data_IF_038552377182
#
_entry.id   IF_038552377182
#
_cell.length_a   1.000
_cell.length_b   1.000
_cell.length_c   1.000
_cell.angle_alpha   90.00
_cell.angle_beta   90.00
_cell.angle_gamma   90.00
#
_symmetry.space_group_name_H-M   'P 1'
#
loop_
_entity.id
_entity.type
_entity.pdbx_description
1 polymer ?
#
# COMPACT_ATOMS: atom_id res chain seq x y z
N UNK A 1 3.46 -16.23 -4.66
CA UNK A 1 3.93 -15.53 -6.25
C UNK A 1 5.17 -15.99 -6.31
N UNK A 2 6.24 -16.44 -7.74
CA UNK A 2 7.25 -16.46 -7.36
C UNK A 2 7.59 -15.94 -8.60
N UNK A 3 8.68 -15.20 -9.00
CA UNK A 3 9.47 -14.28 -9.82
C UNK A 3 10.62 -14.92 -9.89
N UNK A 4 11.24 -15.09 -11.61
CA UNK A 4 12.54 -15.72 -11.71
C UNK A 4 13.53 -14.63 -11.15
N UNK A 5 14.23 -14.91 -10.84
CA UNK A 5 16.11 -13.80 -10.80
C UNK A 5 16.37 -13.65 -12.23
N UNK A 6 16.43 -12.30 -12.21
CA UNK A 6 17.26 -11.56 -13.59
C UNK A 6 18.52 -10.76 -12.62
N UNK A 7 19.03 -9.70 -13.86
CA UNK A 7 19.42 -8.89 -13.54
C UNK A 7 19.46 -7.90 -12.47
N UNK A 8 18.11 -7.39 -12.61
CA UNK A 8 17.85 -6.55 -11.54
C UNK A 8 18.12 -7.79 -9.94
N UNK A 9 17.51 -8.65 -9.98
CA UNK A 9 17.46 -9.47 -8.21
C UNK A 9 19.37 -9.39 -8.53
N UNK A 10 20.01 -10.00 -9.28
CA UNK A 10 21.67 -10.09 -9.26
C UNK A 10 22.24 -8.31 -8.59
N UNK A 11 21.28 -7.34 -9.50
CA UNK A 11 22.37 -6.46 -8.94
C UNK A 11 21.85 -6.16 -7.46
N UNK A 12 20.63 -6.62 -7.12
CA UNK A 12 19.76 -6.49 -5.86
C UNK A 12 20.76 -6.77 -4.79
N UNK A 13 21.49 -8.06 -4.88
CA UNK A 13 21.88 -9.00 -3.86
C UNK A 13 23.42 -8.43 -3.82
N UNK A 14 23.99 -7.92 -4.42
CA UNK A 14 25.47 -7.82 -5.28
C UNK A 14 25.81 -7.33 -3.99
N UNK A 15 27.19 -7.39 -3.19
CA UNK A 15 27.68 -6.88 -1.96
C UNK A 15 26.67 -6.59 -0.81
N UNK A 16 25.62 -7.19 -0.56
CA UNK A 16 24.90 -7.12 0.56
C UNK A 16 25.45 -7.75 1.73
N UNK A 17 25.06 -7.79 3.18
CA UNK A 17 25.75 -8.60 4.00
C UNK A 17 24.62 -9.48 3.66
N UNK A 18 25.55 -11.21 3.89
CA UNK A 18 25.67 -12.18 3.86
C UNK A 18 25.04 -13.03 2.65
N UNK A 19 25.10 -11.91 1.48
CA UNK A 19 25.17 -12.44 0.19
C UNK A 19 26.48 -13.30 -0.48
N UNK A 20 26.52 -14.17 -0.95
CA UNK A 20 27.66 -15.06 -1.62
C UNK A 20 29.33 -13.76 -1.54
N UNK A 21 29.91 -14.33 -1.63
CA UNK A 21 31.37 -13.39 -2.19
C UNK A 21 32.16 -14.51 -2.82
N UNK A 22 33.13 -13.84 -4.25
CA UNK A 22 33.96 -14.53 -4.52
C UNK A 22 33.39 -15.66 -5.29
N UNK A 23 33.93 -17.04 -5.49
CA UNK A 23 33.90 -17.90 -6.23
C UNK A 23 32.70 -18.60 -5.86
N UNK A 24 32.26 -18.17 -4.49
CA UNK A 24 30.53 -18.63 -4.32
C UNK A 24 29.10 -17.90 -4.84
N UNK A 25 29.97 -16.58 -5.16
CA UNK A 25 28.99 -15.65 -5.76
C UNK A 25 29.31 -16.47 -7.41
N UNK A 26 29.98 -16.42 -8.37
CA UNK A 26 30.12 -17.32 -9.22
C UNK A 26 29.38 -18.69 -9.41
N UNK A 27 29.40 -19.07 -8.24
CA UNK A 27 28.90 -20.50 -8.11
C UNK A 27 26.90 -20.28 -8.44
N UNK A 28 26.94 -19.25 -7.03
CA UNK A 28 25.42 -19.15 -7.27
C UNK A 28 24.80 -18.52 -8.12
N UNK A 29 25.63 -17.67 -8.92
CA UNK A 29 25.40 -16.79 -10.40
C UNK A 29 25.09 -17.90 -11.30
N UNK A 30 25.61 -19.20 -11.29
CA UNK A 30 25.06 -20.24 -12.31
C UNK A 30 24.18 -20.71 -12.15
N UNK A 31 24.15 -20.79 -11.18
CA UNK A 31 22.24 -21.35 -10.51
C UNK A 31 21.74 -21.20 -10.48
N UNK A 32 21.36 -19.98 -9.96
CA UNK A 32 19.96 -19.29 -10.34
C UNK A 32 19.97 -18.22 -11.94
N UNK A 33 20.83 -18.30 -12.61
CA UNK A 33 20.41 -18.09 -13.86
C UNK A 33 19.31 -19.53 -14.38
N UNK A 34 19.85 -20.89 -14.18
CA UNK A 34 18.49 -21.86 -13.62
C UNK A 34 17.33 -21.79 -13.53
N UNK A 35 17.21 -20.72 -13.07
CA UNK A 35 15.64 -21.15 -11.53
C UNK A 35 14.88 -20.46 -12.30
N UNK A 36 14.23 -20.71 -13.61
CA UNK A 36 13.00 -20.20 -14.41
C UNK A 36 12.06 -21.13 -14.85
N UNK A 37 11.14 -20.97 -15.05
CA UNK A 37 10.08 -21.92 -15.96
C UNK A 37 10.44 -22.66 -16.78
N UNK A 38 10.29 -24.21 -16.88
CA UNK A 38 10.72 -25.02 -18.11
C UNK A 38 9.54 -24.24 -19.38
N UNK A 39 10.52 -24.10 -20.64
CA UNK A 39 9.56 -24.05 -22.12
C UNK A 39 8.77 -24.49 -22.41
N UNK A 40 8.44 -26.14 -21.85
CA UNK A 40 7.33 -26.74 -21.72
C UNK A 40 6.27 -27.26 -20.61
N UNK A 41 6.46 -25.82 -20.16
CA UNK A 41 5.81 -26.05 -18.31
C UNK A 41 4.06 -25.49 -18.78
N UNK A 42 3.25 -26.32 -18.34
CA UNK A 42 1.74 -25.98 -18.54
C UNK A 42 1.01 -25.44 -16.88
N UNK A 43 0.32 -24.35 -17.37
CA UNK A 43 -0.27 -24.05 -16.21
C UNK A 43 -2.07 -24.21 -16.56
N UNK A 44 -2.75 -24.02 -15.25
CA UNK A 44 -4.04 -24.44 -14.94
C UNK A 44 -4.91 -23.20 -15.62
N UNK A 45 -4.40 -21.85 -15.54
CA UNK A 45 -4.76 -20.83 -15.97
C UNK A 45 -3.39 -19.97 -16.63
N UNK A 46 -3.32 -19.38 -17.25
CA UNK A 46 -2.52 -18.03 -18.11
C UNK A 46 -3.52 -16.68 -17.71
N UNK A 47 -2.88 -15.75 -16.99
CA UNK A 47 -4.01 -14.78 -17.09
C UNK A 47 -2.62 -13.35 -17.66
N UNK A 48 -3.09 -12.67 -18.95
CA UNK A 48 -2.65 -11.75 -19.34
C UNK A 48 -2.64 -10.38 -18.65
N UNK A 49 -1.77 -9.54 -18.03
CA UNK A 49 -2.52 -8.02 -17.84
C UNK A 49 -1.55 -7.10 -18.58
N UNK A 50 -2.19 -6.19 -18.97
CA UNK A 50 -1.61 -5.00 -19.44
C UNK A 50 -1.61 -3.82 -18.63
N UNK A 51 -0.20 -3.60 -18.42
CA UNK A 51 0.07 -2.63 -17.54
C UNK A 51 -0.11 -1.13 -17.89
N UNK A 52 -0.06 -0.86 -19.56
CA UNK A 52 -0.54 0.23 -19.38
C UNK A 52 -1.88 0.82 -19.50
N UNK A 53 -2.77 -0.25 -19.15
CA UNK A 53 -4.35 0.53 -18.81
C UNK A 53 -4.70 -0.11 -17.15
N UNK A 54 -3.31 0.24 -16.33
CA UNK A 54 -3.44 0.42 -14.96
C UNK A 54 -3.28 1.34 -14.88
N UNK A 55 -4.50 1.74 -14.00
CA UNK A 55 -4.67 2.99 -13.00
C UNK A 55 -4.69 3.07 -11.54
N UNK A 56 -4.53 4.02 -10.91
CA UNK A 56 -4.80 3.97 -9.26
C UNK A 56 -6.29 2.94 -8.58
N UNK A 57 -5.87 1.97 -8.04
CA UNK A 57 -6.68 1.03 -7.17
C UNK A 57 -6.68 1.55 -5.68
N UNK A 58 -8.11 1.32 -5.30
CA UNK A 58 -8.22 1.60 -3.89
C UNK A 58 -9.17 0.12 -3.31
N UNK A 59 -8.79 -0.29 -2.36
CA UNK A 59 -9.99 -0.89 -1.97
C UNK A 59 -10.80 -0.30 -1.19
N UNK A 60 -12.40 -0.45 -1.48
CA UNK A 60 -13.41 -0.01 -0.96
C UNK A 60 -14.06 -0.70 0.42
N UNK A 61 -13.91 -2.27 0.33
CA UNK A 61 -14.48 -3.35 1.36
C UNK A 61 -13.82 -3.54 2.32
N UNK A 62 -13.73 -4.65 2.83
CA UNK A 62 -13.33 -5.33 3.89
C UNK A 62 -12.12 -6.09 4.02
N UNK A 63 -11.82 -6.54 2.90
CA UNK A 63 -10.78 -7.71 2.32
C UNK A 63 -10.18 -7.11 0.94
N UNK A 64 -8.78 -7.72 0.46
CA UNK A 64 -8.02 -7.02 -0.46
C UNK A 64 -9.03 -7.43 -1.96
N UNK A 65 -9.80 -8.19 -2.05
CA UNK A 65 -10.31 -8.20 -3.20
C UNK A 65 -11.63 -7.68 -3.44
N UNK A 66 -12.19 -7.10 -2.39
CA UNK A 66 -12.72 -5.61 -2.95
C UNK A 66 -12.01 -4.46 -2.99
N UNK A 67 -11.36 -4.50 -4.04
CA UNK A 67 -10.44 -2.89 -4.99
C UNK A 67 -11.49 -3.06 -6.31
N UNK A 68 -11.22 -1.51 -6.33
CA UNK A 68 -11.61 -0.85 -7.79
C UNK A 68 -10.74 0.18 -8.17
N UNK A 69 -10.26 1.08 -8.88
CA UNK A 69 -10.13 1.71 -9.43
C UNK A 69 -10.86 3.06 -8.96
N UNK A 70 -9.74 4.19 -8.55
CA UNK A 70 -9.78 5.05 -7.82
C UNK A 70 -11.04 5.90 -8.79
N UNK A 71 -10.96 6.19 -9.78
CA UNK A 71 -12.26 6.59 -10.81
C UNK A 71 -13.10 5.99 -10.69
N UNK A 72 -13.79 4.92 -9.80
CA UNK A 72 -15.25 4.29 -9.68
C UNK A 72 -16.02 5.10 -8.49
N UNK A 73 -17.30 4.00 -8.46
CA UNK A 73 -17.95 4.40 -7.29
C UNK A 73 -18.14 3.41 -6.04
N UNK A 74 -18.89 3.78 -5.39
CA UNK A 74 -19.20 2.03 -4.37
C UNK A 74 -19.95 1.05 -5.21
N UNK A 75 -19.62 -0.16 -5.08
CA UNK A 75 -20.28 -0.86 -5.84
C UNK A 75 -22.08 -1.21 -4.64
N UNK A 76 -23.15 -1.26 -5.32
CA UNK A 76 -24.45 -1.39 -5.15
C UNK A 76 -24.78 -2.46 -5.37
N UNK A 77 -25.56 -3.56 -3.87
CA UNK A 77 -25.52 -4.56 -3.70
C UNK A 77 -27.18 -5.07 -4.35
N UNK A 78 -27.97 -4.14 -4.90
CA UNK A 78 -28.87 -4.40 -5.65
C UNK A 78 -28.59 -4.80 -7.04
N UNK A 79 -27.70 -4.57 -7.55
CA UNK A 79 -27.29 -4.79 -8.67
C UNK A 79 -26.43 -6.41 -9.06
N UNK A 80 -25.68 -6.73 -7.57
CA UNK A 80 -25.26 -8.09 -7.94
C UNK A 80 -26.68 -9.52 -8.22
N UNK A 81 -26.01 -10.31 -8.78
CA UNK A 81 -27.22 -11.05 -9.37
C UNK A 81 -26.91 -12.56 -8.20
N UNK A 82 -25.58 -12.39 -7.69
CA UNK A 82 -24.60 -13.38 -7.05
C UNK A 82 -25.74 -13.26 -5.79
N UNK A 83 -26.23 -13.91 -4.95
CA UNK A 83 -26.66 -14.05 -3.73
C UNK A 83 -25.50 -13.60 -2.57
N UNK A 84 -24.89 -14.88 -2.60
CA UNK A 84 -23.26 -14.69 -2.12
C UNK A 84 -22.73 -13.74 -1.49
N UNK A 85 -22.54 -12.94 -3.00
CA UNK A 85 -21.83 -11.43 -3.24
C UNK A 85 -22.46 -10.38 -2.68
N UNK A 86 -23.77 -10.59 -3.22
CA UNK A 86 -24.71 -9.29 -2.54
C UNK A 86 -24.49 -9.37 -1.21
N UNK A 87 -24.91 -10.35 -0.37
CA UNK A 87 -24.55 -10.73 1.22
C UNK A 87 -23.20 -10.54 1.28
N UNK A 88 -22.06 -10.26 0.80
CA UNK A 88 -20.61 -9.59 1.35
C UNK A 88 -20.48 -8.37 1.06
N UNK A 89 -20.67 -8.19 -0.12
CA UNK A 89 -21.02 -6.54 -0.23
C UNK A 89 -21.62 -5.69 0.87
N UNK A 90 -22.98 -6.52 0.64
CA UNK A 90 -23.72 -5.62 2.01
C UNK A 90 -23.37 -5.02 3.45
N UNK A 91 -22.52 -6.66 3.64
CA UNK A 91 -21.66 -6.73 4.84
C UNK A 91 -20.42 -5.76 4.90
N UNK A 92 -19.62 -5.86 3.95
CA UNK A 92 -18.79 -5.39 3.69
C UNK A 92 -19.49 -3.35 3.97
N UNK A 93 -20.16 -2.89 3.29
CA UNK A 93 -20.62 -1.59 2.91
C UNK A 93 -21.32 -1.10 4.63
N UNK A 94 -21.87 -1.89 4.88
CA UNK A 94 -22.15 -1.83 6.75
C UNK A 94 -21.09 -1.89 7.38
N UNK A 95 -20.21 -2.52 7.54
CA UNK A 95 -18.80 -2.50 8.08
C UNK A 95 -17.93 -0.99 7.75
N UNK A 96 -17.61 -0.68 6.71
CA UNK A 96 -17.37 0.28 6.39
C UNK A 96 -18.24 1.71 6.12
N UNK A 97 -19.23 1.48 6.43
CA UNK A 97 -19.94 2.92 6.06
C UNK A 97 -20.23 3.66 5.50
N UNK A 98 -20.27 2.55 3.95
CA UNK A 98 -20.14 3.14 2.44
C UNK A 98 -21.69 3.77 1.84
N UNK A 99 -22.46 4.37 2.00
CA UNK A 99 -23.49 4.03 0.94
C UNK A 99 -22.98 3.79 -0.21
N UNK A 100 -24.10 2.69 -1.29
CA UNK A 100 -24.18 2.97 -2.42
C UNK A 100 -23.95 4.31 -3.63
N UNK A 101 -22.78 3.80 -4.55
CA UNK A 101 -22.83 5.06 -5.80
C UNK A 101 -21.83 5.97 -5.31
N UNK A 102 -21.61 6.06 -4.48
CA UNK A 102 -20.56 7.06 -3.74
C UNK A 102 -19.40 7.21 -4.55
N UNK A 103 -18.97 8.41 -5.06
CA UNK A 103 -17.93 8.11 -5.84
C UNK A 103 -16.90 8.26 -4.97
N UNK A 104 -15.48 7.00 -5.16
CA UNK A 104 -14.36 6.96 -4.08
C UNK A 104 -13.57 7.80 -3.95
N UNK A 105 -13.45 8.46 -4.82
CA UNK A 105 -13.10 10.36 -4.56
C UNK A 105 -13.38 11.16 -3.91
N UNK A 106 -14.88 10.65 -2.99
CA UNK A 106 -15.42 12.07 -1.92
C UNK A 106 -15.41 10.76 -0.74
N UNK A 107 -14.91 9.55 -0.78
CA UNK A 107 -14.30 8.94 0.83
C UNK A 107 -13.34 9.40 1.68
N UNK A 108 -14.13 10.72 2.57
CA UNK A 108 -13.10 11.16 3.45
C UNK A 108 -12.71 10.55 4.36
N UNK A 109 -10.94 10.53 4.79
CA UNK A 109 -10.23 9.31 5.83
C UNK A 109 -9.80 10.91 7.27
N UNK A 110 -9.68 10.08 8.11
CA UNK A 110 -9.11 10.47 9.71
C UNK A 110 -7.95 10.55 9.54
N UNK A 111 -7.39 9.23 9.24
CA UNK A 111 -5.84 8.54 9.24
C UNK A 111 -5.46 8.47 7.92
N UNK A 112 -3.89 8.54 7.79
CA UNK A 112 -3.19 8.31 6.81
C UNK A 112 -2.14 7.14 6.77
N UNK A 113 -1.87 6.21 6.81
CA UNK A 113 -0.86 5.13 7.15
C UNK A 113 0.30 4.95 6.11
N UNK A 114 1.68 5.60 6.36
CA UNK A 114 2.41 5.04 4.90
C UNK A 114 3.40 4.13 5.47
N UNK A 115 3.52 3.05 5.28
CA UNK A 115 4.49 2.06 6.06
C UNK A 115 4.21 0.83 6.31
N UNK A 116 5.14 -0.27 5.59
CA UNK A 116 4.61 -1.26 6.08
C UNK A 116 5.73 -2.49 5.61
N UNK A 117 6.05 -3.86 6.09
CA UNK A 117 6.84 -4.14 5.40
C UNK A 117 6.56 -4.68 3.84
N UNK A 118 5.30 -4.59 3.16
CA UNK A 118 5.17 -4.21 2.13
C UNK A 118 5.55 -3.00 1.17
N UNK A 119 5.40 -2.13 1.73
CA UNK A 119 5.11 -0.97 1.25
C UNK A 119 5.58 0.26 2.17
N UNK A 120 6.77 -0.12 2.77
CA UNK A 120 7.74 0.92 3.56
C UNK A 120 9.35 0.89 3.08
N UNK A 121 9.78 0.54 1.69
CA UNK A 121 10.80 0.64 0.96
C UNK A 121 11.17 1.77 1.12
N UNK A 122 12.84 2.07 0.78
CA UNK A 122 12.97 3.62 0.47
C UNK A 122 12.39 4.20 -0.63
N UNK A 123 12.62 3.49 -2.17
CA UNK A 123 11.72 3.99 -3.07
C UNK A 123 10.29 4.32 -2.60
N UNK A 124 9.41 3.75 -2.21
CA UNK A 124 7.52 4.02 -1.47
C UNK A 124 8.00 5.55 -0.71
N UNK A 125 9.24 5.72 0.26
CA UNK A 125 9.08 7.04 0.91
C UNK A 125 9.39 8.25 -0.12
N UNK A 126 10.45 8.13 -0.80
CA UNK A 126 10.81 8.68 -1.85
C UNK A 126 9.38 9.19 -2.88
N UNK A 127 9.09 8.16 -3.31
CA UNK A 127 7.57 8.30 -4.15
C UNK A 127 6.79 9.67 -3.27
N UNK A 128 6.23 8.84 -2.38
CA UNK A 128 5.30 9.98 -1.16
C UNK A 128 6.02 10.71 -0.76
N UNK A 129 7.00 11.00 -0.73
CA UNK A 129 7.51 12.67 -0.26
C UNK A 129 7.41 13.84 -1.66
N UNK A 130 8.09 13.13 -2.67
CA UNK A 130 7.74 13.83 -3.69
C UNK A 130 6.31 14.65 -3.72
N UNK A 131 4.99 13.68 -3.50
CA UNK A 131 3.76 14.09 -3.76
C UNK A 131 3.69 15.22 -2.44
N UNK A 132 4.67 14.89 -1.04
CA UNK A 132 3.99 15.84 0.28
C UNK A 132 5.01 16.89 -0.20
N UNK A 133 6.10 16.90 -0.93
CA UNK A 133 7.34 17.84 -0.57
C UNK A 133 6.21 19.40 -1.15
N UNK A 134 6.38 20.41 -0.56
CA UNK A 134 5.53 21.93 -0.37
C UNK A 134 4.11 21.89 0.07
N UNK A 135 3.41 20.56 0.27
CA UNK A 135 2.18 20.30 0.96
C UNK A 135 2.59 20.13 2.66
N UNK A 136 1.04 20.28 2.92
CA UNK A 136 0.71 20.27 4.18
C UNK A 136 -0.30 18.89 4.34
N UNK A 137 -0.44 18.11 5.68
CA UNK A 137 -1.17 17.12 5.95
C UNK A 137 -1.95 17.81 5.95
N UNK A 138 -4.29 18.04 5.20
CA UNK A 138 -4.84 18.38 5.70
C UNK A 138 -5.26 18.10 7.24
N UNK A 139 -5.58 19.66 7.97
CA UNK A 139 -6.01 19.41 9.14
C UNK A 139 -7.24 18.63 9.80
N UNK A 140 -7.41 18.15 10.83
CA UNK A 140 -7.68 16.84 11.08
C UNK A 140 -7.31 15.39 10.73
N UNK A 141 -6.57 15.99 9.57
CA UNK A 141 -6.03 13.98 9.16
C UNK A 141 -4.91 13.81 9.98
N UNK A 142 -5.09 12.66 10.87
CA UNK A 142 -3.80 12.55 11.25
C UNK A 142 -3.08 11.06 10.40
N UNK A 143 -1.44 11.20 9.60
CA UNK A 143 -0.76 10.87 9.01
C UNK A 143 0.82 10.00 10.28
N UNK A 144 0.55 8.81 9.36
CA UNK A 144 1.80 8.29 10.19
C UNK A 144 2.56 7.29 8.99
N UNK A 145 4.22 8.31 9.28
CA UNK A 145 5.04 7.07 8.11
C UNK A 145 5.90 6.59 9.18
N UNK A 146 6.21 5.45 8.48
CA UNK A 146 6.76 3.92 9.09
C UNK A 146 7.58 3.50 7.87
N UNK A 147 9.05 3.72 8.53
CA UNK A 147 9.72 3.03 7.59
C UNK A 147 9.85 1.40 7.39
N UNK A 148 9.79 0.42 6.52
CA UNK A 148 9.94 -1.00 6.58
C UNK A 148 10.73 -1.93 7.65
N UNK A 149 12.37 -0.81 7.33
CA UNK A 149 13.11 -1.41 8.85
C UNK A 149 13.93 -0.03 9.14
N UNK A 150 15.27 -0.46 9.95
CA UNK A 150 15.67 0.05 10.56
C UNK A 150 17.03 0.94 9.53
N UNK A 151 17.27 0.05 8.86
CA UNK A 151 18.37 0.00 7.27
C UNK A 151 17.61 1.17 6.59
N UNK A 152 16.47 1.34 6.18
CA UNK A 152 15.41 2.34 5.30
C UNK A 152 14.89 3.30 6.00
N UNK A 153 15.25 3.39 7.54
CA UNK A 153 15.09 4.25 8.12
C UNK A 153 16.44 5.24 8.31
N UNK A 154 17.34 4.71 8.31
CA UNK A 154 18.57 5.40 8.49
C UNK A 154 18.88 5.96 7.16
N UNK A 155 18.89 5.54 6.19
CA UNK A 155 18.63 5.83 4.54
C UNK A 155 18.18 6.83 4.25
N UNK A 156 16.70 7.06 4.73
CA UNK A 156 15.72 7.97 4.75
C UNK A 156 15.66 9.26 5.45
N UNK A 157 16.44 9.31 6.61
CA UNK A 157 16.84 10.16 7.55
C UNK A 157 18.52 11.08 6.91
N UNK A 158 19.56 10.56 6.34
CA UNK A 158 20.64 10.72 5.42
C UNK A 158 20.01 11.32 4.22
N UNK A 159 18.70 10.97 3.44
CA UNK A 159 18.01 11.39 2.16
C UNK A 159 17.69 12.68 2.64
N UNK A 160 17.21 13.10 4.17
CA UNK A 160 16.31 14.13 4.88
C UNK A 160 14.78 13.72 4.23
N UNK A 161 14.36 12.86 3.97
CA UNK A 161 12.92 12.64 3.54
C UNK A 161 12.15 12.88 4.97
N UNK A 162 12.54 12.82 5.73
CA UNK A 162 11.85 12.53 7.57
C UNK A 162 11.79 13.75 7.60
N UNK A 163 12.50 14.73 7.28
CA UNK A 163 12.01 16.03 7.33
C UNK A 163 10.85 16.81 6.53
N UNK A 164 11.11 16.64 5.01
CA UNK A 164 9.41 16.44 4.48
C UNK A 164 8.54 15.51 5.04
N UNK A 165 8.57 14.51 5.74
CA UNK A 165 7.27 14.30 5.89
C UNK A 165 6.78 15.32 7.35
N UNK A 166 8.00 15.56 8.47
CA UNK A 166 7.78 16.19 9.32
C UNK A 166 7.31 17.70 9.37
N UNK A 167 7.76 18.24 8.52
CA UNK A 167 7.45 19.77 7.74
C UNK A 167 6.14 19.41 7.29
N UNK A 168 5.23 18.05 6.54
CA UNK A 168 3.83 18.36 6.36
C UNK A 168 3.26 18.08 7.19
N UNK A 169 3.76 17.60 8.17
CA UNK A 169 2.60 17.90 9.75
C UNK A 169 2.34 16.19 9.90
N UNK A 170 3.55 15.44 9.02
CA UNK A 170 3.07 13.99 9.43
C UNK A 170 4.30 13.43 10.49
N UNK A 171 3.23 12.32 11.24
CA UNK A 171 4.32 11.57 12.67
C UNK A 171 5.67 10.53 11.82
N UNK A 172 6.60 10.72 12.43
CA UNK A 172 7.83 10.39 11.59
C UNK A 172 8.09 9.00 12.78
N UNK A 173 7.51 7.65 12.33
CA UNK A 173 7.81 6.46 13.31
C UNK A 173 8.59 6.29 13.33
N UNK A 174 9.22 5.17 14.39
CA UNK A 174 10.68 3.82 14.64
C UNK A 174 9.93 3.02 13.68
N UNK A 175 10.94 1.96 12.71
CA UNK A 175 10.50 0.98 12.02
C UNK A 175 10.36 -0.29 12.63
N UNK A 176 9.18 -0.86 12.56
CA UNK A 176 8.31 -1.47 12.65
C UNK A 176 7.01 -2.12 11.76
N UNK A 177 6.41 -3.02 12.64
CA UNK A 177 4.97 -3.59 11.59
C UNK A 177 3.79 -2.25 11.66
N UNK A 178 3.88 -1.41 13.24
CA UNK A 178 2.77 -0.53 14.08
C UNK A 178 1.67 -0.85 13.56
N UNK A 179 0.98 0.07 12.37
CA UNK A 179 -0.44 -0.16 12.28
C UNK A 179 -1.07 -1.30 11.73
N UNK A 180 -0.07 -1.51 10.48
CA UNK A 180 -0.56 -3.03 9.58
C UNK A 180 -0.28 -4.08 10.45
N UNK A 181 -0.19 -4.37 11.34
CA UNK A 181 -0.38 -5.11 12.86
C UNK A 181 -1.57 -5.06 13.73
N UNK A 182 -1.49 -3.87 14.28
CA UNK A 182 -2.05 -3.13 15.15
C UNK A 182 -2.12 -3.77 16.25
N UNK A 183 -1.08 -4.32 17.16
CA UNK A 183 -0.41 -4.77 18.23
C UNK A 183 0.35 -4.39 18.93
N UNK A 184 0.34 -2.36 18.77
CA UNK A 184 1.16 -1.69 19.57
C UNK A 184 0.67 -0.33 19.90
N UNK A 185 0.36 0.90 20.23
CA UNK A 185 -0.14 1.67 20.34
C UNK A 185 -1.15 2.49 18.85
N UNK A 186 -0.54 2.08 18.37
CA UNK A 186 -0.54 2.90 16.73
C UNK A 186 -1.96 2.32 16.24
N UNK A 187 -3.28 2.35 16.62
CA UNK A 187 -4.47 1.58 16.72
C UNK A 187 -5.12 2.87 15.88
N UNK A 188 -6.11 2.24 15.12
CA UNK A 188 -7.81 3.02 14.65
C UNK A 188 -8.52 3.16 15.75
N UNK A 189 -9.15 4.12 15.90
CA UNK A 189 -10.63 3.93 16.94
C UNK A 189 -11.50 3.38 16.20
N UNK A 190 -12.77 2.85 16.68
CA UNK A 190 -13.79 2.71 16.24
C UNK A 190 -14.41 3.50 15.10
N UNK A 191 -15.08 3.49 14.17
CA UNK A 191 -15.55 4.34 13.53
C UNK A 191 -14.36 5.29 12.37
N UNK A 192 -13.14 4.93 13.04
CA UNK A 192 -12.08 5.87 12.12
C UNK A 192 -11.96 5.09 10.99
N UNK A 193 -11.46 5.83 9.82
CA UNK A 193 -11.24 5.96 8.32
C UNK A 193 -10.34 5.54 8.26
N UNK A 194 -9.50 5.04 7.16
CA UNK A 194 -7.84 4.72 7.08
C UNK A 194 -7.68 4.83 5.78
N UNK A 195 -6.36 5.58 5.23
CA UNK A 195 -6.02 4.90 3.93
C UNK A 195 -4.46 4.24 4.00
N UNK A 196 -4.63 3.59 3.74
CA UNK A 196 -3.00 2.21 4.85
C UNK A 196 -2.43 1.81 3.13
N UNK A 197 -0.79 2.34 3.30
CA UNK A 197 -0.40 0.85 2.37
C UNK A 197 -0.20 -0.23 3.37
N UNK A 198 -0.69 -0.62 4.38
CA UNK A 198 -0.48 -2.61 4.25
C UNK A 198 -1.12 -3.01 3.23
N UNK A 199 -1.30 -4.34 3.58
CA UNK A 199 -1.39 -5.29 2.35
C UNK A 199 -2.53 -6.02 2.41
N UNK A 200 -3.10 -5.58 4.18
CA UNK A 200 -4.52 -6.45 4.69
C UNK A 200 -5.12 -5.53 5.52
N UNK A 201 -6.92 -5.32 4.88
CA UNK A 201 -7.61 -4.89 5.82
C UNK A 201 -9.23 -5.59 6.59
N UNK A 202 -8.94 -6.65 6.32
CA UNK A 202 -9.96 -7.30 7.28
C UNK A 202 -10.04 -6.68 8.67
N UNK A 203 -11.32 -6.93 8.83
CA UNK A 203 -12.43 -5.99 10.00
C UNK A 203 -11.21 -6.31 11.19
N UNK A 204 -11.06 -4.97 12.33
CA UNK A 204 -10.07 -5.33 13.03
C UNK A 204 -8.79 -5.39 12.92
N UNK A 205 -7.96 -5.12 12.01
CA UNK A 205 -6.30 -5.40 11.62
C UNK A 205 -5.86 -4.54 11.90
N UNK A 206 -6.65 -2.98 11.41
CA UNK A 206 -5.67 -2.21 11.84
C UNK A 206 -6.22 -1.31 13.39
N UNK A 207 -7.25 -2.11 14.27
CA UNK A 207 -7.87 -1.50 15.27
C UNK A 207 -9.22 -1.69 15.34
N UNK A 208 -9.93 -2.17 16.26
CA UNK A 208 -11.50 -2.96 16.46
C UNK A 208 -12.62 -1.72 15.80
N UNK A 209 -12.88 -1.95 14.72
CA UNK A 209 -14.32 -1.30 14.25
C UNK A 209 -13.03 -0.07 13.33
N UNK A 210 -12.30 -0.18 13.35
CA UNK A 210 -11.23 0.82 12.29
C UNK A 210 -11.79 0.72 10.64
N UNK A 211 -11.66 1.49 10.06
CA UNK A 211 -12.68 1.26 8.69
C UNK A 211 -11.41 1.69 7.43
N UNK A 212 -10.54 0.54 7.40
CA UNK A 212 -9.11 0.46 6.02
C UNK A 212 -9.40 0.77 5.11
N UNK A 213 -9.01 1.51 3.92
CA UNK A 213 -8.78 1.55 2.41
C UNK A 213 -7.19 1.00 2.01
N UNK A 214 -6.64 0.09 1.45
CA UNK A 214 -5.67 -0.43 0.93
C UNK A 214 -5.03 0.51 -0.14
N UNK A 215 -4.30 1.10 -0.37
CA UNK A 215 -3.65 2.35 -0.95
C UNK A 215 -2.16 2.22 -1.66
N UNK A 216 -1.93 2.29 -2.46
CA UNK A 216 -0.34 3.13 -3.03
C UNK A 216 0.59 4.02 -1.80
N UNK A 217 1.73 4.00 -1.84
CA UNK A 217 2.18 5.19 -1.24
C UNK A 217 1.85 6.58 -2.05
N UNK A 218 1.89 6.68 -3.16
CA UNK A 218 1.61 7.71 -3.88
C UNK A 218 0.04 8.48 -3.54
N UNK A 219 -0.70 7.39 -3.18
CA UNK A 219 -2.50 7.52 -3.38
C UNK A 219 -2.27 8.34 -1.91
N UNK A 220 -1.65 7.21 -0.79
CA UNK A 220 -1.55 7.78 0.59
C UNK A 220 -1.12 8.75 0.90
N UNK A 221 -0.24 9.21 -0.05
CA UNK A 221 0.44 11.01 -0.10
C UNK A 221 -0.57 11.92 -0.29
N UNK A 222 -1.06 11.86 -1.90
CA UNK A 222 -2.14 12.67 -2.11
C UNK A 222 -3.37 12.94 -1.07
N UNK A 223 -3.90 11.57 -0.93
CA UNK A 223 -4.92 11.24 0.48
C UNK A 223 -4.60 12.06 1.73
N UNK A 224 -3.55 12.23 1.96
CA UNK A 224 -3.32 13.39 3.20
C UNK A 224 -3.28 14.70 2.98
N UNK A 225 -2.73 15.02 1.82
CA UNK A 225 -3.10 16.47 1.70
C UNK A 225 -4.50 16.78 1.25
N UNK A 226 -5.08 16.04 0.67
CA UNK A 226 -7.03 16.19 0.15
C UNK A 226 -7.51 15.73 1.18
N UNK A 227 -7.41 14.95 2.04
CA UNK A 227 -8.36 14.36 2.99
C UNK A 227 -9.32 13.46 2.80
N UNK A 228 -9.54 12.79 1.39
CA UNK A 228 -10.03 12.21 0.51
C UNK A 228 -9.47 11.29 -0.28
N UNK A 229 -10.26 10.24 -0.68
CA UNK A 229 -8.99 8.72 -1.68
C UNK A 229 -9.03 9.93 -2.77
N UNK A 230 -7.54 9.94 -2.95
CA UNK A 230 -6.93 10.93 -3.93
C UNK A 230 -5.87 10.53 -4.24
N UNK A 231 -5.39 10.80 -5.57
CA UNK A 231 -4.57 9.76 -6.62
C UNK A 231 -3.52 11.85 -6.63
N UNK A 232 -2.26 11.12 -7.10
CA UNK A 232 -1.38 12.59 -7.22
C UNK A 232 -1.83 13.77 -8.37
N UNK A 233 -2.62 13.55 -9.13
CA UNK A 233 -3.45 13.92 -10.50
C UNK A 233 -4.38 14.87 -9.35
N UNK A 234 -4.66 14.34 -8.18
CA UNK A 234 -5.90 15.07 -7.44
C UNK A 234 -5.30 16.30 -6.56
N UNK A 235 -3.87 16.39 -6.57
CA UNK A 235 -2.97 17.56 -5.42
C UNK A 235 -3.03 18.71 -6.58
N UNK A 236 -2.69 18.75 -7.77
CA UNK A 236 -2.55 19.86 -8.66
C UNK A 236 -3.53 20.63 -9.07
N UNK A 237 -4.95 20.62 -8.61
CA UNK A 237 -6.31 21.25 -9.22
C UNK A 237 -6.79 22.59 -8.24
#
# INVERSE_FOLDING_TARGET
GMIAPDATTFDYLAGRPHAPAGPQWDAAMDYWTELHTDDDATFDAEIEIDADALTPFVTWGTNPGQGLPLSERVPDPEQITDEGERLAVRKALSYMDLQPGTPLRDIAVDTVFLGSCTNGRIEDLRAAAAVLAGHRVRDGVRMLVVPGSMRVRAQAEAEGLHEVFTAAGAQWRSAGCSMCLGMNPDQLAAGERCASTSNRNFEGRQGKGGRTHLVSPLVAAATAIRGTLSSPADVES
#
